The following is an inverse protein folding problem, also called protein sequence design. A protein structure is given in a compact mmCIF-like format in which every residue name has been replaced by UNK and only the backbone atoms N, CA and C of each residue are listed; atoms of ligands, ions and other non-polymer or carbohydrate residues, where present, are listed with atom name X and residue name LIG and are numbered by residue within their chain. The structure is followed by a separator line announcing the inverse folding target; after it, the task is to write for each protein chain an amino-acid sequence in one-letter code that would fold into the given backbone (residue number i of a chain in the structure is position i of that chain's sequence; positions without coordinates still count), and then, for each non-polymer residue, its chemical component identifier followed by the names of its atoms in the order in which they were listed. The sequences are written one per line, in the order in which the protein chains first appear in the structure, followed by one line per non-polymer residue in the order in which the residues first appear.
data_IF_559000155805
#
_entry.id   IF_559000155805
#
_cell.length_a   1.000
_cell.length_b   1.000
_cell.length_c   1.000
_cell.angle_alpha   90.00
_cell.angle_beta   90.00
_cell.angle_gamma   90.00
#
_symmetry.space_group_name_H-M   'P 1'
#
loop_
_entity.id
_entity.type
_entity.pdbx_description
1 polymer ?
#
# COMPACT_ATOMS: atom_id res chain seq x y z
N UNK A 1 -22.47 -3.71 -0.76
CA UNK A 1 -22.13 -2.91 0.07
C UNK A 1 -20.85 -3.63 0.98
N UNK A 2 -20.63 -4.73 1.40
CA UNK A 2 -19.44 -5.75 1.41
C UNK A 2 -18.11 -5.06 0.94
N UNK A 3 -18.43 -6.01 -0.52
CA UNK A 3 -16.78 -6.15 -1.44
C UNK A 3 -16.65 -4.27 -1.40
N UNK A 4 -17.15 -3.35 -1.25
CA UNK A 4 -16.61 -1.80 -1.10
C UNK A 4 -15.82 -1.78 -0.18
N UNK A 5 -16.70 -1.87 0.82
CA UNK A 5 -15.67 -1.77 2.42
C UNK A 5 -14.52 -2.98 2.11
N UNK A 6 -13.96 -3.86 1.67
CA UNK A 6 -13.09 -4.80 1.41
C UNK A 6 -11.89 -3.94 0.52
N UNK A 7 -12.26 -3.29 -0.61
CA UNK A 7 -11.82 -2.59 -1.59
C UNK A 7 -11.27 -1.18 -0.69
N UNK A 8 -12.27 -0.33 0.18
CA UNK A 8 -11.68 0.76 0.83
C UNK A 8 -10.84 -0.03 1.94
N UNK A 9 -10.56 -0.91 2.55
CA UNK A 9 -9.51 -1.36 3.65
C UNK A 9 -8.66 -1.55 2.77
N UNK A 10 -8.61 -2.55 1.90
CA UNK A 10 -7.25 -3.13 0.63
C UNK A 10 -6.35 -0.95 1.00
N UNK A 11 -7.31 -0.50 -0.07
CA UNK A 11 -6.51 0.98 0.02
C UNK A 11 -6.16 1.53 1.22
N UNK A 12 -6.40 1.45 2.22
CA UNK A 12 -6.25 2.19 3.34
C UNK A 12 -5.02 1.14 3.72
N UNK A 13 -5.00 0.16 3.86
CA UNK A 13 -3.66 -0.67 4.43
C UNK A 13 -2.83 -0.04 3.30
N UNK A 14 -2.88 -0.37 1.84
CA UNK A 14 -1.74 -0.03 0.97
C UNK A 14 -1.01 1.70 1.53
N UNK A 15 -1.90 2.55 1.71
CA UNK A 15 -1.44 3.67 1.78
C UNK A 15 -0.68 3.89 3.32
N UNK A 16 -0.68 3.04 4.49
CA UNK A 16 0.05 2.73 5.33
C UNK A 16 1.20 2.12 4.69
N UNK A 17 1.27 1.09 4.07
CA UNK A 17 2.46 1.00 3.30
C UNK A 17 3.29 1.57 2.94
N UNK A 18 2.65 2.43 2.11
CA UNK A 18 2.91 3.49 1.08
C UNK A 18 3.74 4.58 2.55
N UNK A 19 3.28 5.29 3.28
CA UNK A 19 4.26 5.84 4.11
C UNK A 19 4.97 5.26 4.89
N UNK A 20 4.55 3.95 5.85
CA UNK A 20 5.89 3.37 6.12
C UNK A 20 7.09 3.35 5.18
N UNK A 21 6.77 2.60 3.50
CA UNK A 21 8.03 2.50 2.90
C UNK A 21 8.51 4.01 2.57
N UNK A 22 8.15 5.31 2.57
CA UNK A 22 8.38 6.45 2.51
C UNK A 22 9.48 7.11 3.72
N UNK A 23 8.73 6.71 5.11
CA UNK A 23 9.69 7.14 5.84
C UNK A 23 10.79 6.09 6.41
N UNK A 24 10.38 4.71 6.21
CA UNK A 24 11.70 4.27 6.29
C UNK A 24 12.85 4.45 4.86
N UNK A 25 12.70 4.74 3.93
CA UNK A 25 13.23 5.38 2.84
C UNK A 25 13.99 6.79 3.55
N UNK A 26 13.98 7.83 3.75
CA UNK A 26 14.32 9.07 4.79
C UNK A 26 15.18 8.75 5.29
N UNK A 27 14.50 7.49 6.39
CA UNK A 27 15.25 7.31 7.84
C UNK A 27 16.69 6.27 7.44
N UNK A 28 16.77 6.11 6.12
CA UNK A 28 17.87 5.47 5.57
C UNK A 28 18.84 6.48 4.47
N UNK A 29 18.58 7.90 5.20
CA UNK A 29 19.05 8.69 4.52
C UNK A 29 19.11 8.83 2.81
N UNK A 30 17.53 8.31 2.42
CA UNK A 30 17.25 8.62 0.91
C UNK A 30 16.93 9.99 1.01
N UNK A 31 17.12 10.77 -0.46
CA UNK A 31 16.43 12.00 -0.52
C UNK A 31 15.19 12.00 -0.63
N UNK A 32 14.48 13.27 -0.62
CA UNK A 32 12.63 13.74 -0.73
C UNK A 32 12.63 12.84 -2.32
N UNK A 33 12.96 12.64 -2.93
CA UNK A 33 12.21 11.80 -4.22
C UNK A 33 12.01 10.25 -4.23
N UNK A 34 13.50 10.17 -3.54
CA UNK A 34 13.54 8.75 -3.59
C UNK A 34 12.57 8.14 -2.68
N UNK A 35 12.72 8.65 -1.56
CA UNK A 35 11.58 8.65 -0.86
C UNK A 35 9.84 8.13 -0.82
N UNK A 36 10.04 9.63 -2.01
CA UNK A 36 8.43 9.35 -2.37
C UNK A 36 7.96 8.29 -3.16
N UNK A 37 9.17 7.75 -4.37
CA UNK A 37 9.39 6.67 -5.15
C UNK A 37 9.18 5.41 -4.61
N UNK A 38 9.78 5.54 -3.20
CA UNK A 38 9.64 4.27 -2.45
C UNK A 38 8.36 4.05 -1.58
N UNK A 39 7.73 4.91 -1.38
CA UNK A 39 6.28 5.14 -0.89
C UNK A 39 5.50 4.72 -2.26
N UNK A 40 5.49 5.81 -2.95
CA UNK A 40 4.50 5.42 -4.25
C UNK A 40 4.51 3.85 -4.59
N UNK A 41 5.75 3.58 -4.85
CA UNK A 41 6.02 1.88 -5.23
C UNK A 41 5.44 0.79 -4.54
N UNK A 42 5.82 1.01 -2.92
CA UNK A 42 4.95 0.22 -2.33
C UNK A 42 3.61 -0.10 -2.20
N UNK A 43 3.01 1.90 -2.32
CA UNK A 43 1.49 1.13 -2.44
C UNK A 43 1.00 0.36 -4.49
N UNK A 44 1.76 0.80 -5.12
CA UNK A 44 1.51 0.33 -6.46
C UNK A 44 2.07 -1.17 -6.22
N UNK A 45 2.98 -2.15 -4.97
CA UNK A 45 2.60 -3.27 -4.98
C UNK A 45 1.62 -3.26 -3.64
N UNK A 46 1.65 -3.16 -2.85
CA UNK A 46 0.78 -3.57 -2.18
C UNK A 46 -0.88 -3.56 -2.32
N UNK A 47 -1.56 -2.43 -3.24
CA UNK A 47 -2.63 -2.56 -3.61
C UNK A 47 -2.97 -4.43 -4.50
N UNK A 48 -2.56 -4.27 -5.70
CA UNK A 48 -2.88 -5.88 -6.19
C UNK A 48 -2.49 -6.96 -5.46
N UNK A 49 -1.37 -6.64 -4.52
CA UNK A 49 -1.24 -7.88 -3.40
C UNK A 49 -2.60 -8.27 -2.31
N UNK A 50 -2.95 -6.70 -1.89
CA UNK A 50 -3.95 -6.96 -0.77
C UNK A 50 -5.49 -7.55 -1.36
N UNK A 51 -5.78 -6.89 -2.95
CA UNK A 51 -7.19 -7.31 -3.39
C UNK A 51 -6.74 -8.66 -4.15
N UNK A 52 -5.90 -9.40 -4.01
CA UNK A 52 -5.50 -10.87 -4.96
C UNK A 52 -5.93 -11.60 -3.55
N UNK A 53 -5.25 -10.98 -2.39
CA UNK A 53 -5.49 -11.86 -1.30
C UNK A 53 -6.88 -12.01 -0.45
N UNK A 54 -7.16 -10.52 -0.94
CA UNK A 54 -8.97 -10.35 -0.69
C UNK A 54 -10.29 -11.16 -1.18
N UNK A 55 -9.41 -11.38 -2.44
CA UNK A 55 -10.24 -12.15 -3.46
C UNK A 55 -10.19 -13.49 -3.46
N UNK A 56 -8.69 -14.23 -2.52
CA UNK A 56 -8.96 -15.77 -2.50
C UNK A 56 -9.44 -16.15 -1.15
N UNK A 57 -9.37 -14.97 -0.34
CA UNK A 57 -10.50 -15.13 0.71
C UNK A 57 -11.65 -15.17 0.73
N UNK A 58 -12.22 -14.98 -0.82
CA UNK A 58 -14.14 -14.45 -0.55
C UNK A 58 -14.63 -13.53 -0.52
N UNK A 59 -13.73 -12.18 0.27
CA UNK A 59 -14.02 -11.22 0.01
C UNK A 59 -14.42 -9.89 -1.20
N UNK A 60 -13.91 -10.54 -2.37
CA UNK A 60 -14.24 -9.82 -3.39
C UNK A 60 -15.31 -10.74 -4.35
#
# INVERSE_FOLDING_TARGET
MFKVLVVGLCITISLVVSLLGGILAVANGVLSAGAILTGGGAFFVAVPATLSVANALGGL
#
